data_IF_127936321978
#
_entry.id   IF_127936321978
#
_cell.length_a   1.000
_cell.length_b   1.000
_cell.length_c   1.000
_cell.angle_alpha   90.00
_cell.angle_beta   90.00
_cell.angle_gamma   90.00
#
_symmetry.space_group_name_H-M   'P 1'
#
loop_
_entity.id
_entity.type
_entity.pdbx_description
1 polymer ?
#
# COMPACT_ATOMS: atom_id res chain seq x y z
N UNK A 1 16.11 46.30 13.92
CA UNK A 1 15.05 45.67 13.23
C UNK A 1 15.69 44.15 13.64
N UNK A 2 14.38 43.44 14.22
CA UNK A 2 15.18 42.18 14.61
C UNK A 2 14.85 41.30 13.36
N UNK A 3 15.50 40.43 13.28
CA UNK A 3 15.93 39.45 12.26
C UNK A 3 14.78 38.54 12.51
N UNK A 4 13.78 38.21 11.89
CA UNK A 4 12.60 37.49 11.54
C UNK A 4 13.25 36.31 11.00
N UNK A 5 13.47 35.38 11.91
CA UNK A 5 13.85 33.59 11.40
C UNK A 5 12.56 33.34 10.50
N UNK A 6 13.21 33.14 9.31
CA UNK A 6 11.86 32.69 8.45
C UNK A 6 11.78 31.12 9.18
N UNK A 7 10.81 31.19 8.82
CA UNK A 7 10.20 29.62 9.07
C UNK A 7 11.10 28.92 7.78
N UNK A 8 11.46 27.37 8.46
CA UNK A 8 11.94 26.40 7.41
C UNK A 8 10.49 26.26 6.53
N UNK A 9 11.12 25.92 4.52
CA UNK A 9 10.35 24.92 3.91
C UNK A 9 10.56 23.77 3.96
N UNK A 10 11.23 23.17 4.86
CA UNK A 10 11.52 21.26 5.15
C UNK A 10 10.04 20.91 5.73
N UNK A 11 9.85 19.82 5.18
CA UNK A 11 9.08 19.28 5.71
C UNK A 11 8.68 18.94 7.34
N UNK A 12 7.83 18.13 8.19
CA UNK A 12 8.78 17.30 9.40
C UNK A 12 9.72 16.45 9.51
N UNK A 13 10.62 15.94 10.00
CA UNK A 13 11.05 15.13 10.02
C UNK A 13 10.55 13.91 9.46
N UNK A 14 11.03 12.98 8.58
CA UNK A 14 9.99 11.20 8.05
C UNK A 14 8.96 11.77 7.72
N UNK A 15 8.55 12.72 7.39
CA UNK A 15 7.41 12.83 6.61
C UNK A 15 7.35 13.12 5.34
N UNK A 16 6.48 13.10 4.00
CA UNK A 16 6.90 13.78 2.74
C UNK A 16 6.04 14.44 2.28
N UNK A 17 6.35 15.56 1.65
CA UNK A 17 5.50 16.36 0.38
C UNK A 17 4.89 15.84 -0.41
N UNK A 18 4.24 15.88 -1.22
CA UNK A 18 4.13 14.98 -2.62
C UNK A 18 3.86 16.07 -3.87
N UNK A 19 4.71 16.38 -4.37
CA UNK A 19 4.44 17.17 -5.68
C UNK A 19 3.80 16.40 -6.53
N UNK A 20 3.55 17.41 -7.69
CA UNK A 20 2.03 16.83 -8.55
C UNK A 20 2.77 15.47 -9.38
N UNK A 21 3.66 15.27 -9.60
CA UNK A 21 4.74 14.58 -10.71
C UNK A 21 4.57 13.19 -9.78
N UNK A 22 5.22 13.53 -8.17
CA UNK A 22 5.08 12.18 -7.50
C UNK A 22 3.67 11.64 -6.46
N UNK A 23 2.92 12.67 -6.54
CA UNK A 23 1.32 12.28 -6.54
C UNK A 23 0.63 12.00 -7.74
N UNK A 24 0.99 11.81 -8.75
CA UNK A 24 0.72 11.30 -10.15
C UNK A 24 1.03 9.46 -10.48
N UNK A 25 2.18 9.74 -9.60
CA UNK A 25 2.63 8.52 -10.08
C UNK A 25 1.86 7.66 -8.78
N UNK A 26 2.16 7.91 -7.46
CA UNK A 26 0.73 6.92 -5.84
C UNK A 26 -0.18 7.03 -6.63
N UNK A 27 -0.84 7.75 -7.12
CA UNK A 27 -2.04 7.53 -7.58
C UNK A 27 -2.78 6.81 -8.65
N UNK A 28 -1.51 6.33 -9.60
CA UNK A 28 -1.95 6.01 -10.87
C UNK A 28 -1.57 3.87 -10.16
N UNK A 29 -0.82 4.28 -9.31
CA UNK A 29 -0.90 2.78 -8.18
C UNK A 29 -1.71 2.69 -7.82
N UNK A 30 -2.31 3.53 -6.81
CA UNK A 30 -3.24 3.29 -5.87
C UNK A 30 -5.00 3.25 -7.36
N UNK A 31 -5.29 3.34 -8.40
CA UNK A 31 -6.18 3.10 -8.97
C UNK A 31 -5.79 1.92 -9.39
N UNK A 32 -4.87 1.29 -9.99
CA UNK A 32 -4.24 -0.34 -10.34
C UNK A 32 -4.61 -1.01 -8.95
N UNK A 33 -4.58 -0.50 -7.85
CA UNK A 33 -5.10 -1.39 -6.53
C UNK A 33 -6.18 -1.46 -6.93
N UNK A 34 -7.06 -0.07 -6.26
CA UNK A 34 -8.47 0.08 -6.70
C UNK A 34 -9.02 -1.05 -7.49
N UNK A 35 -9.05 -0.68 -8.63
CA UNK A 35 -9.02 -2.11 -10.20
C UNK A 35 -9.04 -3.47 -9.82
N UNK A 36 -8.07 -3.69 -8.82
CA UNK A 36 -7.89 -5.29 -8.99
C UNK A 36 -8.44 -5.58 -7.63
N UNK A 37 -9.13 -4.63 -6.49
CA UNK A 37 -9.84 -5.41 -5.44
C UNK A 37 -11.07 -5.44 -5.96
N UNK A 38 -11.56 -4.53 -6.83
CA UNK A 38 -13.15 -4.44 -6.64
C UNK A 38 -13.38 -5.13 -8.25
N UNK A 39 -12.47 -5.77 -9.06
CA UNK A 39 -12.20 -6.97 -9.28
C UNK A 39 -12.47 -8.33 -8.68
N UNK A 40 -12.19 -8.74 -7.61
CA UNK A 40 -12.58 -9.37 -6.08
C UNK A 40 -13.64 -9.52 -5.56
N UNK A 41 -14.27 -8.14 -6.15
CA UNK A 41 -15.88 -7.57 -5.16
C UNK A 41 -15.22 -7.21 -3.92
N UNK A 42 -14.16 -6.46 -3.54
CA UNK A 42 -13.64 -5.99 -2.21
C UNK A 42 -14.27 -4.49 -2.50
N UNK A 43 -14.73 -3.59 -1.54
CA UNK A 43 -15.49 -2.58 -1.43
C UNK A 43 -14.46 -1.51 -0.71
N UNK A 44 -14.45 -0.24 -0.83
CA UNK A 44 -13.57 0.68 -0.37
C UNK A 44 -13.73 1.24 0.76
N UNK A 45 -13.62 1.06 2.19
CA UNK A 45 -13.60 1.71 3.33
C UNK A 45 -12.90 3.49 4.07
N UNK A 46 -12.98 3.97 4.78
CA UNK A 46 -11.73 4.47 5.60
C UNK A 46 -12.40 5.14 6.99
N UNK A 47 -11.43 5.60 7.54
CA UNK A 47 -12.13 6.04 9.06
C UNK A 47 -11.46 7.16 9.09
N UNK A 48 -11.19 8.00 10.55
CA UNK A 48 -10.90 8.63 11.01
C UNK A 48 -9.20 8.61 11.28
N UNK A 49 -7.81 9.31 10.91
CA UNK A 49 -6.55 9.26 11.07
C UNK A 49 -6.36 9.24 12.70
N UNK A 50 -7.43 9.94 13.68
CA UNK A 50 -7.61 9.86 15.15
C UNK A 50 -8.38 9.24 15.97
N UNK A 51 -7.57 8.85 16.11
CA UNK A 51 -8.65 7.45 17.33
C UNK A 51 -8.55 7.22 18.77
N UNK A 52 -9.24 6.82 19.72
CA UNK A 52 -8.79 6.38 21.13
C UNK A 52 -7.65 5.88 21.52
N UNK A 53 -6.44 5.87 22.03
CA UNK A 53 -5.13 5.48 22.24
C UNK A 53 -5.44 3.55 22.68
N UNK A 54 -6.61 3.26 23.89
CA UNK A 54 -6.94 1.89 24.32
C UNK A 54 -7.21 1.09 23.15
N UNK A 55 -7.90 2.01 21.69
CA UNK A 55 -7.96 1.03 21.02
C UNK A 55 -6.45 0.09 20.17
N UNK A 56 -5.31 0.89 20.22
CA UNK A 56 -3.87 0.39 19.94
C UNK A 56 -3.01 -0.67 21.28
N UNK A 57 -3.71 -0.30 22.25
CA UNK A 57 -2.67 -0.44 23.69
C UNK A 57 -3.13 -2.25 24.11
N UNK A 58 -4.17 -2.81 23.36
CA UNK A 58 -4.69 -3.77 23.92
C UNK A 58 -3.84 -5.36 23.25
N UNK A 59 -3.51 -4.70 21.57
CA UNK A 59 -3.01 -6.18 20.72
C UNK A 59 -2.32 -5.59 19.47
N UNK A 60 -1.60 -4.20 19.57
CA UNK A 60 -0.89 -4.08 18.56
C UNK A 60 0.73 -4.19 19.75
N UNK A 61 1.74 -4.59 19.42
CA UNK A 61 3.02 -4.80 19.86
C UNK A 61 2.92 -3.86 20.96
N UNK A 62 3.58 -4.08 22.21
CA UNK A 62 4.43 -3.11 22.74
C UNK A 62 4.88 -2.07 22.49
N UNK A 63 6.43 -2.74 21.55
CA UNK A 63 7.22 -1.73 20.58
C UNK A 63 6.02 -0.12 20.47
N UNK A 64 5.13 -0.79 19.66
CA UNK A 64 4.60 -0.41 18.57
C UNK A 64 3.92 1.04 19.47
N UNK A 65 3.25 0.51 20.60
CA UNK A 65 2.44 1.07 21.21
C UNK A 65 3.46 1.88 22.45
N UNK A 66 3.98 1.48 23.37
CA UNK A 66 4.91 2.22 24.06
C UNK A 66 6.03 3.19 23.00
N UNK A 67 6.83 3.34 22.02
CA UNK A 67 7.52 3.81 21.45
C UNK A 67 7.20 4.30 19.83
N UNK A 68 6.12 4.15 19.39
CA UNK A 68 6.05 4.60 18.13
C UNK A 68 4.71 5.11 17.44
N UNK A 69 3.70 5.42 18.72
CA UNK A 69 2.85 5.99 18.82
C UNK A 69 3.00 7.83 18.40
N UNK A 70 1.85 8.46 18.00
CA UNK A 70 1.93 9.50 17.97
C UNK A 70 0.55 10.24 19.01
N UNK A 71 0.89 10.09 20.17
CA UNK A 71 0.09 9.72 21.41
C UNK A 71 -0.64 11.20 21.70
N UNK A 72 -1.13 12.13 22.18
CA UNK A 72 -1.39 13.21 23.12
C UNK A 72 -3.24 13.03 23.64
N UNK A 73 -3.03 13.69 24.75
CA UNK A 73 -4.40 14.32 25.47
C UNK A 73 -5.09 15.22 24.33
N UNK A 74 -6.21 15.26 24.16
CA UNK A 74 -7.13 16.43 23.27
C UNK A 74 -7.39 17.44 24.58
N UNK A 75 -8.55 18.25 24.06
CA UNK A 75 -9.16 19.57 25.44
C UNK A 75 -10.05 19.07 26.42
N UNK A 76 -10.41 17.61 26.07
CA UNK A 76 -11.35 17.17 26.66
C UNK A 76 -10.69 15.92 27.44
N UNK A 77 -8.97 16.07 27.83
CA UNK A 77 -8.21 15.13 29.15
C UNK A 77 -8.68 13.47 28.12
N UNK A 78 -8.79 13.24 27.00
CA UNK A 78 -8.77 11.84 26.27
C UNK A 78 -7.76 11.70 25.47
N UNK A 79 -7.01 10.29 26.09
CA UNK A 79 -6.36 9.89 25.11
C UNK A 79 -6.63 9.52 23.97
N UNK A 80 -5.59 10.44 22.84
CA UNK A 80 -5.93 10.06 21.48
C UNK A 80 -4.69 9.71 20.70
N UNK A 81 -4.51 9.21 19.89
CA UNK A 81 -3.81 8.55 19.06
C UNK A 81 -4.05 8.68 17.83
N UNK A 82 -2.85 9.15 16.80
CA UNK A 82 -3.31 8.90 15.21
C UNK A 82 -2.38 7.61 15.50
N UNK A 83 -3.36 6.44 14.37
CA UNK A 83 -3.51 5.32 13.52
C UNK A 83 -1.84 4.79 12.92
N UNK A 84 -1.50 4.01 14.14
CA UNK A 84 -0.02 3.20 13.04
C UNK A 84 -0.51 2.13 12.11
N UNK A 85 -1.59 1.64 12.70
CA UNK A 85 -2.04 1.09 11.45
C UNK A 85 -3.77 0.83 11.49
N UNK A 86 -4.43 0.07 9.99
CA UNK A 86 -5.89 0.09 10.47
C UNK A 86 -6.98 -1.24 10.52
N UNK A 87 -5.92 -2.46 10.90
CA UNK A 87 -6.29 -3.74 11.32
C UNK A 87 -7.74 -3.41 13.00
N UNK A 88 -6.76 -2.62 13.89
CA UNK A 88 -7.90 -2.64 14.87
C UNK A 88 -8.38 -1.63 14.82
N UNK A 89 -8.75 -0.27 14.26
CA UNK A 89 -10.17 0.20 13.34
C UNK A 89 -11.26 -0.21 12.30
N UNK A 90 -10.73 -1.78 11.44
CA UNK A 90 -11.49 -2.54 10.73
C UNK A 90 -11.84 -3.04 11.68
N UNK A 91 -11.71 -3.58 12.68
CA UNK A 91 -12.20 -4.75 13.90
C UNK A 91 -13.46 -3.82 14.23
N UNK A 92 -13.01 -2.69 14.90
CA UNK A 92 -14.10 -1.71 16.22
C UNK A 92 -14.78 -1.16 14.72
N UNK A 93 -15.18 -1.33 13.78
CA UNK A 93 -15.86 -0.70 12.90
C UNK A 93 -17.08 -2.10 12.27
N UNK A 94 -16.26 -3.32 12.30
CA UNK A 94 -17.05 -4.13 11.79
C UNK A 94 -17.73 -5.03 13.51
N UNK A 95 -17.33 -4.73 14.53
CA UNK A 95 -17.99 -5.35 15.65
C UNK A 95 -19.17 -4.23 15.78
N UNK A 96 -18.71 -3.14 16.01
CA UNK A 96 -19.88 -2.02 15.47
C UNK A 96 -21.51 -2.16 15.00
N UNK A 97 -21.09 -2.51 13.47
CA UNK A 97 -22.34 -2.87 12.92
C UNK A 97 -22.22 -4.32 12.70
N UNK A 98 -21.81 -5.03 13.44
CA UNK A 98 -21.83 -6.75 12.92
C UNK A 98 -22.97 -7.18 12.54
N UNK A 99 -24.42 -6.82 13.29
CA UNK A 99 -25.64 -7.30 12.92
C UNK A 99 -26.44 -6.26 12.05
N UNK A 100 -25.61 -5.17 11.39
CA UNK A 100 -26.25 -4.53 10.10
C UNK A 100 -25.23 -4.77 8.65
N UNK A 101 -24.36 -5.29 9.01
CA UNK A 101 -23.63 -5.96 7.76
C UNK A 101 -23.76 -7.21 7.11
N UNK A 102 -23.96 -7.38 5.88
CA UNK A 102 -23.74 -8.91 5.10
C UNK A 102 -22.33 -9.27 5.53
N UNK A 103 -22.51 -10.87 5.98
CA UNK A 103 -21.34 -11.29 5.64
C UNK A 103 -20.93 -12.56 4.50
N UNK A 104 -19.66 -13.08 3.91
CA UNK A 104 -18.94 -12.20 4.37
C UNK A 104 -18.65 -10.73 3.83
N UNK A 105 -17.66 -9.90 4.77
CA UNK A 105 -17.22 -8.92 4.49
C UNK A 105 -16.04 -8.90 3.92
N UNK A 106 -15.93 -7.93 2.51
CA UNK A 106 -14.66 -7.87 1.71
C UNK A 106 -14.28 -6.48 1.37
N UNK A 107 -13.19 -5.94 2.94
CA UNK A 107 -13.03 -4.02 2.82
C UNK A 107 -12.20 -4.26 2.65
N UNK A 108 -11.35 -3.05 1.63
CA UNK A 108 -10.27 -2.38 1.92
C UNK A 108 -10.05 -0.67 2.07
N UNK A 109 -9.13 -0.53 2.21
CA UNK A 109 -8.78 1.06 2.90
C UNK A 109 -7.18 1.00 2.18
N UNK A 110 -6.84 2.24 1.87
CA UNK A 110 -6.10 3.16 1.51
C UNK A 110 -5.34 4.48 2.15
N UNK A 111 -5.76 4.03 3.63
CA UNK A 111 -5.19 5.19 4.62
C UNK A 111 -3.29 5.58 4.36
N UNK A 112 -3.67 6.86 5.34
CA UNK A 112 -2.03 7.09 5.89
C UNK A 112 -1.82 6.64 7.23
N UNK A 113 -0.99 6.32 7.64
CA UNK A 113 -1.01 5.69 9.39
C UNK A 113 0.34 6.22 9.85
N UNK A 114 0.72 6.42 10.91
CA UNK A 114 1.47 6.89 11.69
C UNK A 114 2.65 6.36 12.33
N UNK A 115 3.78 6.06 12.22
CA UNK A 115 4.69 5.71 13.18
C UNK A 115 5.80 6.37 13.51
N UNK A 116 6.09 6.76 15.04
CA UNK A 116 7.16 7.67 15.52
C UNK A 116 8.81 6.52 15.30
N UNK A 117 8.88 6.28 14.28
CA UNK A 117 10.51 5.36 13.79
C UNK A 117 11.16 6.21 13.61
N UNK A 118 12.65 5.82 13.44
CA UNK A 118 14.12 6.29 12.73
C UNK A 118 13.80 6.24 11.52
N UNK A 119 13.54 7.41 10.72
CA UNK A 119 13.20 7.37 8.91
C UNK A 119 14.76 6.69 8.60
N UNK A 120 14.40 5.53 7.48
CA UNK A 120 15.26 5.14 7.02
C UNK A 120 14.68 4.64 5.45
N UNK A 121 15.60 3.99 4.38
CA UNK A 121 14.56 3.07 2.95
C UNK A 121 14.43 2.01 3.60
N UNK A 122 12.82 2.43 2.77
CA UNK A 122 11.65 1.60 3.28
C UNK A 122 10.92 1.75 4.66
N UNK A 123 11.30 3.05 5.09
CA UNK A 123 10.61 3.30 6.68
C UNK A 123 10.66 5.19 7.03
N UNK A 124 9.28 4.97 7.06
CA UNK A 124 8.94 6.75 7.48
C UNK A 124 7.92 7.06 8.10
N UNK A 125 7.71 7.87 8.87
CA UNK A 125 7.00 8.25 10.12
C UNK A 125 5.21 8.50 9.68
N UNK A 126 5.50 8.99 8.22
CA UNK A 126 4.06 8.95 7.73
C UNK A 126 4.03 8.46 6.25
N UNK A 127 3.58 7.40 6.03
CA UNK A 127 2.96 6.72 5.11
C UNK A 127 1.71 6.11 4.30
N UNK A 128 1.37 5.60 3.33
CA UNK A 128 -0.19 5.48 2.80
C UNK A 128 -0.06 3.80 3.42
N UNK A 129 -0.89 3.21 3.56
CA UNK A 129 -1.03 1.75 3.40
C UNK A 129 -2.62 1.23 3.22
N UNK A 130 -1.88 0.59 1.98
CA UNK A 130 -3.31 -1.01 1.44
C UNK A 130 -3.58 -1.36 2.47
N UNK A 131 -4.73 -1.71 3.10
CA UNK A 131 -5.14 -2.76 3.84
C UNK A 131 -6.22 -3.26 3.13
N UNK A 132 -6.40 -4.74 3.40
CA UNK A 132 -7.61 -5.44 2.81
C UNK A 132 -8.10 -6.68 3.75
N UNK A 133 -9.02 -6.55 4.36
CA UNK A 133 -9.30 -7.54 4.74
C UNK A 133 -11.11 -8.60 5.02
N UNK A 134 -10.85 -9.79 4.72
CA UNK A 134 -11.52 -10.62 4.61
C UNK A 134 -12.63 -11.34 5.89
N UNK A 135 -13.96 -11.05 6.33
CA UNK A 135 -14.27 -11.78 7.88
C UNK A 135 -15.34 -12.36 7.17
N UNK A 136 -15.72 -13.32 8.39
CA UNK A 136 -16.68 -13.68 8.34
C UNK A 136 -16.53 -15.70 7.64
N UNK A 137 -15.48 -15.92 7.48
CA UNK A 137 -15.05 -16.98 6.75
C UNK A 137 -13.91 -17.16 8.05
N UNK A 138 -14.39 -19.15 8.40
CA UNK A 138 -12.96 -19.74 8.89
C UNK A 138 -12.36 -20.59 8.51
N UNK A 139 -13.00 -21.25 7.19
CA UNK A 139 -12.31 -22.07 6.49
C UNK A 139 -10.90 -21.43 5.72
N UNK A 140 -10.26 -22.45 5.81
CA UNK A 140 -8.11 -21.99 5.24
C UNK A 140 -8.61 -21.48 3.78
N UNK A 141 -9.37 -21.66 3.15
CA UNK A 141 -9.74 -21.06 1.69
C UNK A 141 -9.93 -19.68 1.64
N UNK A 142 -10.38 -19.28 2.93
CA UNK A 142 -10.16 -17.65 2.75
C UNK A 142 -8.83 -17.09 2.72
N UNK A 143 -8.08 -18.42 3.38
CA UNK A 143 -6.49 -17.74 3.66
C UNK A 143 -5.79 -17.51 2.03
N UNK A 144 -5.71 -18.64 1.39
CA UNK A 144 -6.17 -19.03 0.18
C UNK A 144 -5.99 -18.20 -0.48
N UNK A 145 -7.32 -17.67 -0.77
CA UNK A 145 -7.98 -16.42 -1.55
C UNK A 145 -7.36 -14.79 -0.88
N UNK A 146 -6.88 -14.60 0.01
CA UNK A 146 -6.21 -13.62 0.58
C UNK A 146 -4.63 -13.73 -0.01
N UNK A 147 -4.59 -14.85 -0.29
CA UNK A 147 -2.80 -14.65 -1.03
C UNK A 147 -2.72 -14.39 -2.59
N UNK A 148 -3.87 -15.23 -2.90
CA UNK A 148 -4.33 -15.09 -4.82
C UNK A 148 -4.47 -13.57 -5.09
N UNK A 149 -4.88 -13.13 -3.85
CA UNK A 149 -5.34 -11.65 -3.88
C UNK A 149 -3.88 -10.38 -4.26
N UNK A 150 -3.03 -10.92 -2.99
CA UNK A 150 -1.96 -10.32 -2.72
C UNK A 150 -0.82 -10.57 -3.95
N UNK A 151 -0.83 -11.57 -4.77
CA UNK A 151 -0.13 -12.12 -5.81
C UNK A 151 -0.69 -11.65 -7.03
N UNK A 152 -1.72 -11.53 -7.07
CA UNK A 152 -2.67 -10.23 -8.48
C UNK A 152 -2.23 -9.23 -8.45
N UNK A 153 -2.16 -8.44 -7.03
CA UNK A 153 -2.52 -7.24 -7.01
C UNK A 153 -0.43 -6.94 -7.42
N UNK A 154 0.56 -7.77 -7.38
CA UNK A 154 1.97 -7.89 -7.76
C UNK A 154 1.88 -7.84 -9.26
N UNK A 155 1.10 -8.56 -9.91
CA UNK A 155 0.95 -8.93 -11.31
C UNK A 155 0.69 -7.62 -12.10
N UNK A 156 -1.04 -7.16 -11.34
CA UNK A 156 -1.23 -6.43 -12.25
C UNK A 156 -0.53 -4.91 -12.07
N UNK A 157 0.35 -4.56 -11.00
CA UNK A 157 1.42 -3.28 -11.23
C UNK A 157 2.64 -3.86 -12.29
N UNK A 158 2.98 -5.07 -12.43
CA UNK A 158 3.86 -5.40 -13.58
C UNK A 158 4.74 -6.39 -13.24
N UNK A 159 4.48 -6.84 -12.07
CA UNK A 159 5.38 -7.95 -11.57
C UNK A 159 5.63 -9.00 -12.34
N UNK A 160 6.64 -9.77 -12.19
CA UNK A 160 7.13 -11.31 -12.93
C UNK A 160 6.77 -11.89 -11.51
N UNK A 161 6.86 -13.51 -11.41
CA UNK A 161 6.99 -14.05 -10.03
C UNK A 161 8.09 -14.16 -9.98
N UNK A 162 9.44 -14.02 -10.76
CA UNK A 162 11.01 -13.55 -10.69
C UNK A 162 10.88 -12.62 -9.61
N UNK A 163 10.39 -11.66 -9.49
CA UNK A 163 10.67 -10.26 -8.92
C UNK A 163 10.44 -10.32 -7.61
N UNK A 164 9.90 -11.32 -7.21
CA UNK A 164 9.14 -11.35 -5.57
C UNK A 164 8.80 -12.84 -5.43
N UNK A 165 8.97 -12.78 -3.99
CA UNK A 165 8.41 -13.81 -2.89
C UNK A 165 7.42 -13.59 -2.32
N UNK A 166 6.21 -14.81 -2.09
CA UNK A 166 5.67 -15.19 -0.89
C UNK A 166 5.85 -15.67 0.21
N UNK A 167 6.57 -15.46 1.40
CA UNK A 167 6.78 -16.52 2.54
C UNK A 167 6.38 -16.69 2.94
N UNK A 168 5.69 -18.02 3.41
CA UNK A 168 4.35 -18.28 4.43
C UNK A 168 4.57 -18.85 5.49
N UNK A 169 4.03 -19.03 6.69
CA UNK A 169 4.10 -19.30 7.76
C UNK A 169 2.75 -19.82 8.93
N UNK A 170 3.01 -20.30 9.78
CA UNK A 170 1.53 -20.66 10.76
C UNK A 170 1.84 -20.44 12.18
N UNK A 171 1.36 -19.34 12.56
CA UNK A 171 1.18 -19.38 14.11
C UNK A 171 0.54 -20.39 15.05
N UNK A 172 -0.02 -21.75 14.46
CA UNK A 172 -0.48 -23.17 15.04
C UNK A 172 0.48 -23.75 14.93
N UNK A 173 1.52 -23.54 13.72
CA UNK A 173 2.51 -24.93 13.49
C UNK A 173 3.58 -23.95 14.90
N UNK A 174 3.84 -22.71 14.59
CA UNK A 174 4.96 -22.15 15.81
C UNK A 174 4.54 -22.43 17.04
N UNK A 175 2.89 -22.03 17.53
CA UNK A 175 2.37 -22.72 18.47
C UNK A 175 3.04 -24.45 19.42
N UNK A 176 2.65 -25.27 18.28
CA UNK A 176 3.01 -27.21 18.45
C UNK A 176 4.35 -27.10 18.52
N UNK A 177 5.09 -26.48 18.08
CA UNK A 177 6.65 -26.50 17.76
C UNK A 177 7.39 -26.00 19.41
N UNK A 178 6.65 -24.40 19.80
CA UNK A 178 7.18 -24.42 20.83
C UNK A 178 6.66 -25.27 22.42
N UNK A 179 5.72 -26.08 22.05
CA UNK A 179 4.77 -26.59 23.11
C UNK A 179 6.26 -28.04 23.30
N UNK A 180 6.12 -28.84 21.87
CA UNK A 180 7.20 -29.73 21.80
C UNK A 180 8.90 -29.33 22.49
N UNK A 181 8.95 -28.16 22.59
CA UNK A 181 9.67 -27.43 22.70
C UNK A 181 10.06 -26.69 24.20
N UNK A 182 9.08 -26.88 24.99
CA UNK A 182 9.32 -26.53 26.44
C UNK A 182 8.97 -24.66 26.86
N UNK A 183 7.97 -24.35 25.50
CA UNK A 183 7.66 -23.53 25.97
C UNK A 183 5.67 -23.56 26.05
N UNK A 184 5.18 -24.14 27.30
CA UNK A 184 4.25 -24.56 27.59
C UNK A 184 3.00 -23.51 27.49
N UNK A 185 3.39 -22.26 27.43
CA UNK A 185 2.19 -21.14 27.68
C UNK A 185 2.50 -19.97 26.79
N UNK A 186 1.07 -19.11 26.46
CA UNK A 186 1.28 -18.21 25.45
C UNK A 186 2.01 -17.22 25.32
N UNK A 187 2.61 -16.73 26.95
CA UNK A 187 3.63 -15.73 27.21
C UNK A 187 4.91 -16.29 26.98
N UNK A 188 5.32 -17.40 27.05
CA UNK A 188 6.69 -17.97 26.13
C UNK A 188 6.64 -18.27 24.90
N UNK A 189 5.61 -18.49 24.18
CA UNK A 189 5.15 -18.52 23.03
C UNK A 189 5.44 -17.14 22.46
N UNK A 190 5.10 -16.03 22.98
CA UNK A 190 5.54 -14.96 22.48
C UNK A 190 6.59 -14.25 22.24
N UNK A 191 7.51 -14.58 23.75
CA UNK A 191 8.85 -14.36 23.88
C UNK A 191 10.09 -14.93 22.83
N UNK A 192 9.12 -16.35 22.77
CA UNK A 192 9.76 -17.00 21.59
C UNK A 192 9.74 -16.03 19.87
N UNK A 193 8.53 -16.35 19.57
CA UNK A 193 7.98 -15.07 18.54
C UNK A 193 8.89 -13.95 18.58
N UNK A 194 8.88 -13.26 19.31
CA UNK A 194 9.78 -11.70 19.56
C UNK A 194 11.01 -11.77 19.28
N UNK A 195 11.73 -13.19 19.79
CA UNK A 195 13.25 -13.83 20.20
C UNK A 195 13.53 -14.21 18.10
N UNK A 196 12.65 -14.45 17.51
CA UNK A 196 12.44 -15.00 16.56
C UNK A 196 12.81 -14.08 15.41
N UNK A 197 11.80 -13.16 15.70
CA UNK A 197 11.61 -11.51 14.90
C UNK A 197 13.55 -11.04 15.07
N UNK A 198 13.42 -10.90 15.93
CA UNK A 198 15.42 -10.43 15.98
C UNK A 198 16.38 -11.40 15.58
N UNK A 199 15.81 -12.44 15.01
CA UNK A 199 17.12 -13.76 15.33
C UNK A 199 18.20 -13.23 13.73
N UNK A 200 17.89 -12.40 12.73
CA UNK A 200 19.01 -12.06 12.03
C UNK A 200 19.48 -11.04 12.55
N UNK A 201 19.51 -10.29 13.51
CA UNK A 201 20.56 -9.50 14.68
C UNK A 201 21.33 -9.66 15.32
N UNK A 202 21.00 -11.42 15.83
CA UNK A 202 21.78 -11.92 16.60
C UNK A 202 22.53 -13.09 16.18
N UNK A 203 24.24 -13.26 17.25
CA UNK A 203 24.93 -14.12 16.96
C UNK A 203 23.76 -15.44 17.29
N UNK A 204 24.20 -16.40 16.85
CA UNK A 204 24.26 -18.17 17.08
C UNK A 204 24.35 -17.87 18.91
N UNK A 205 25.13 -17.83 19.05
CA UNK A 205 25.88 -17.70 20.48
C UNK A 205 24.42 -16.95 21.47
N UNK A 206 24.03 -16.05 20.89
CA UNK A 206 22.98 -14.94 21.39
C UNK A 206 21.84 -15.36 21.28
N UNK A 207 21.58 -16.18 20.50
CA UNK A 207 20.17 -16.51 20.05
C UNK A 207 20.07 -17.97 21.33
N UNK A 208 21.09 -18.55 20.66
CA UNK A 208 20.40 -20.14 21.96
C UNK A 208 20.95 -19.72 23.46
N UNK A 209 21.55 -18.31 23.63
CA UNK A 209 21.31 -18.55 25.35
C UNK A 209 20.13 -18.29 25.71
N UNK A 210 19.25 -17.27 24.57
CA UNK A 210 18.19 -16.68 25.21
C UNK A 210 16.76 -17.38 25.09
N UNK A 211 17.17 -18.84 24.49
CA UNK A 211 16.46 -19.84 24.72
C UNK A 211 16.43 -20.23 26.00
N UNK A 212 17.17 -20.08 26.82
CA UNK A 212 17.36 -20.58 28.13
C UNK A 212 18.15 -22.13 28.06
N UNK A 213 18.43 -22.39 29.09
CA UNK A 213 19.38 -23.82 29.66
C UNK A 213 18.16 -25.09 29.38
N UNK A 214 17.12 -24.98 29.50
CA UNK A 214 15.98 -26.03 29.48
C UNK A 214 14.71 -26.49 28.28
N UNK A 215 15.44 -25.25 27.20
CA UNK A 215 14.40 -25.17 26.18
C UNK A 215 15.37 -26.03 24.73
N UNK A 216 14.97 -26.18 23.78
CA UNK A 216 15.31 -26.64 22.81
C UNK A 216 14.50 -25.53 21.24
N UNK A 217 15.19 -25.28 20.26
CA UNK A 217 14.69 -24.09 19.06
C UNK A 217 13.82 -24.81 18.67
N UNK A 218 12.51 -24.24 18.68
CA UNK A 218 11.10 -24.83 18.13
C UNK A 218 11.52 -24.70 16.81
N UNK A 219 12.49 -24.19 15.55
CA UNK A 219 12.52 -24.35 14.37
C UNK A 219 13.01 -25.95 14.38
N UNK A 220 14.15 -26.59 15.23
CA UNK A 220 14.58 -27.82 14.98
C UNK A 220 13.51 -28.82 14.86
N UNK A 221 12.31 -28.60 15.87
CA UNK A 221 11.29 -29.38 15.81
C UNK A 221 10.55 -29.29 14.76
N UNK A 222 10.33 -28.27 13.96
CA UNK A 222 9.77 -28.10 12.63
C UNK A 222 10.85 -28.85 11.73
N UNK A 223 11.70 -28.45 11.66
CA UNK A 223 12.76 -29.62 10.88
C UNK A 223 12.79 -30.96 10.79
N UNK A 224 12.56 -31.46 12.04
CA UNK A 224 12.82 -32.79 12.41
C UNK A 224 11.29 -33.62 11.92
N UNK A 225 10.15 -32.69 12.53
CA UNK A 225 8.70 -33.56 12.42
C UNK A 225 8.51 -34.46 13.41
N UNK A 226 9.30 -34.74 14.52
CA UNK A 226 9.00 -35.95 15.39
C UNK A 226 8.02 -36.01 16.10
N UNK A 227 7.41 -34.74 16.46
CA UNK A 227 6.22 -34.77 17.15
C UNK A 227 5.16 -34.78 16.57
N UNK A 228 4.26 -35.68 17.16
CA UNK A 228 2.96 -35.89 16.22
C UNK A 228 1.79 -34.62 15.57
N UNK A 229 1.86 -33.84 16.80
CA UNK A 229 1.12 -32.46 16.40
C UNK A 229 2.06 -31.37 15.78
N UNK A 230 3.12 -31.15 15.25
CA UNK A 230 4.56 -30.37 14.70
C UNK A 230 3.77 -30.79 12.96
N UNK A 231 3.62 -32.47 12.98
CA UNK A 231 3.77 -32.96 11.66
C UNK A 231 2.40 -32.49 11.32
N UNK A 232 1.57 -32.90 12.00
CA UNK A 232 0.03 -32.62 11.43
C UNK A 232 -0.06 -31.19 10.81
N UNK A 233 0.59 -30.15 11.69
CA UNK A 233 0.00 -28.62 11.60
C UNK A 233 1.37 -28.45 10.31
N UNK A 234 2.23 -28.96 10.05
CA UNK A 234 3.48 -28.91 8.98
C UNK A 234 2.56 -29.35 8.00
N UNK A 235 2.00 -30.21 7.90
CA UNK A 235 1.76 -30.96 6.58
C UNK A 235 0.15 -29.97 6.12
N UNK A 236 -0.51 -29.79 7.11
CA UNK A 236 -1.16 -28.81 6.83
C UNK A 236 -0.76 -27.55 5.94
N UNK A 237 0.05 -27.01 6.37
CA UNK A 237 0.94 -26.12 5.70
C UNK A 237 1.39 -25.84 4.41
N UNK A 238 1.74 -27.35 4.37
CA UNK A 238 2.43 -27.97 3.31
C UNK A 238 1.44 -28.47 1.74
N UNK A 239 0.37 -28.65 2.45
CA UNK A 239 -0.95 -28.62 1.60
C UNK A 239 -1.75 -27.62 1.01
N UNK A 240 -1.53 -26.90 2.02
CA UNK A 240 -1.98 -24.96 1.90
C UNK A 240 -1.16 -24.53 0.53
N UNK A 241 -0.01 -24.71 0.91
CA UNK A 241 1.39 -24.27 -0.56
C UNK A 241 0.95 -24.64 -1.61
N UNK A 242 0.48 -26.27 -1.73
CA UNK A 242 0.41 -27.44 -2.86
C UNK A 242 -0.60 -26.29 -3.40
N UNK A 243 -1.74 -26.09 -2.77
CA UNK A 243 -3.27 -25.97 -3.73
C UNK A 243 -2.94 -23.96 -4.11
N UNK A 244 -1.78 -23.61 -3.57
CA UNK A 244 -1.26 -21.89 -4.05
C UNK A 244 -0.93 -22.37 -5.00
N UNK A 245 0.37 -23.44 -5.17
CA UNK A 245 0.82 -23.88 -6.68
C UNK A 245 -0.01 -24.23 -7.66
N UNK A 246 -0.53 -25.52 -7.71
CA UNK A 246 -2.11 -25.88 -8.14
C UNK A 246 -2.45 -24.51 -9.17
N UNK A 247 -2.83 -23.21 -7.82
CA UNK A 247 -3.25 -22.00 -8.85
C UNK A 247 -2.51 -21.18 -9.77
N UNK A 248 -1.07 -21.64 -9.83
CA UNK A 248 -0.09 -21.12 -10.60
C UNK A 248 0.84 -20.05 -9.90
N UNK A 249 0.52 -20.18 -8.61
CA UNK A 249 1.19 -19.22 -7.71
C UNK A 249 2.40 -19.96 -7.41
N UNK A 250 3.70 -20.01 -8.11
CA UNK A 250 4.78 -20.94 -8.02
C UNK A 250 5.80 -20.14 -7.04
N UNK A 251 5.56 -18.96 -6.56
CA UNK A 251 6.45 -18.19 -6.04
C UNK A 251 6.66 -18.07 -4.59
N UNK A 252 5.55 -18.98 -3.95
CA UNK A 252 5.47 -19.13 -2.63
C UNK A 252 6.56 -20.09 -2.07
N UNK A 253 7.28 -20.18 -0.77
CA UNK A 253 7.64 -20.48 -0.07
C UNK A 253 7.09 -21.14 1.07
N UNK A 254 7.43 -22.00 2.17
CA UNK A 254 7.23 -22.46 3.40
C UNK A 254 8.76 -21.28 4.15
N UNK A 255 8.50 -20.92 4.85
CA UNK A 255 9.30 -20.25 5.93
C UNK A 255 9.03 -20.06 7.42
N UNK A 256 9.45 -21.21 8.29
CA UNK A 256 9.38 -21.17 9.55
C UNK A 256 9.55 -20.12 10.21
N UNK A 257 10.22 -19.36 9.82
CA UNK A 257 11.17 -17.62 10.40
C UNK A 257 9.86 -16.74 10.58
N UNK A 258 9.09 -16.36 9.57
CA UNK A 258 8.08 -15.09 9.42
C UNK A 258 6.94 -15.80 10.30
N UNK A 259 7.45 -14.65 11.57
CA UNK A 259 6.47 -14.38 12.50
C UNK A 259 5.68 -13.24 12.70
N UNK A 260 5.74 -12.24 11.81
CA UNK A 260 5.11 -11.37 12.34
C UNK A 260 4.95 -10.20 13.42
N UNK A 261 4.94 -9.03 13.23
CA UNK A 261 5.20 -8.24 14.64
C UNK A 261 4.29 -8.24 15.56
N UNK A 262 2.46 -8.73 15.15
CA UNK A 262 1.53 -8.12 15.67
C UNK A 262 1.21 -9.52 16.54
N UNK A 263 0.92 -9.41 17.82
CA UNK A 263 -0.02 -10.19 18.46
C UNK A 263 -1.01 -10.95 18.17
N UNK A 264 -1.74 -10.24 17.28
CA UNK A 264 -3.21 -10.65 17.12
C UNK A 264 -3.28 -11.81 16.08
N UNK A 265 -2.64 -12.68 15.37
CA UNK A 265 -2.36 -13.60 14.15
C UNK A 265 -2.70 -14.66 15.06
N UNK A 266 -3.48 -15.69 14.35
CA UNK A 266 -3.93 -16.96 15.05
C UNK A 266 -3.94 -17.83 14.15
N UNK A 267 -3.82 -17.69 12.69
CA UNK A 267 -3.74 -18.67 12.09
C UNK A 267 -2.19 -18.66 10.53
N UNK A 268 -2.48 -18.80 9.31
CA UNK A 268 -1.80 -18.37 8.18
C UNK A 268 -1.14 -17.24 8.69
N UNK A 269 0.22 -16.92 8.14
CA UNK A 269 0.57 -15.45 8.20
C UNK A 269 1.85 -15.48 7.06
N UNK A 270 2.15 -14.35 6.13
CA UNK A 270 3.24 -14.71 5.23
C UNK A 270 3.49 -13.08 4.79
N UNK A 271 4.56 -13.07 4.05
CA UNK A 271 5.04 -11.58 4.00
C UNK A 271 5.30 -12.02 2.41
N UNK A 272 5.31 -10.73 1.63
CA UNK A 272 5.94 -10.56 0.12
C UNK A 272 7.07 -9.61 0.12
N UNK A 273 8.48 -10.42 -0.74
CA UNK A 273 9.58 -9.98 -0.11
C UNK A 273 10.08 -9.42 -1.80
N UNK A 274 10.99 -8.46 -1.98
CA UNK A 274 11.55 -8.25 -3.45
C UNK A 274 12.54 -9.79 -3.30
N UNK A 275 13.29 -10.03 -4.56
CA UNK A 275 13.91 -11.00 -4.69
C UNK A 275 15.81 -10.01 -5.25
N UNK A 276 15.32 -9.00 -5.44
CA UNK A 276 16.42 -7.63 -5.09
C UNK A 276 16.75 -7.50 -3.88
N UNK A 277 18.31 -7.35 -3.65
CA UNK A 277 18.98 -7.75 -2.28
C UNK A 277 18.89 -5.97 -1.69
N UNK A 278 18.93 -5.27 -2.28
CA UNK A 278 18.78 -3.92 -2.00
C UNK A 278 17.58 -3.82 -1.35
N UNK A 279 16.65 -4.05 -1.34
CA UNK A 279 14.92 -4.16 -0.45
C UNK A 279 14.94 -5.30 0.01
N UNK A 280 15.34 -5.12 1.59
CA UNK A 280 15.57 -6.15 2.72
C UNK A 280 13.88 -6.17 3.01
N UNK A 281 13.49 -5.57 3.07
CA UNK A 281 12.34 -5.38 3.80
C UNK A 281 10.56 -6.23 2.79
N UNK A 282 9.63 -6.77 4.09
CA UNK A 282 8.42 -6.93 3.53
C UNK A 282 8.01 -5.74 2.59
N UNK A 283 7.56 -6.08 1.36
CA UNK A 283 6.70 -5.05 0.38
C UNK A 283 5.15 -5.34 0.95
N UNK A 284 4.50 -5.96 1.63
CA UNK A 284 3.31 -6.55 2.32
C UNK A 284 3.31 -8.14 3.37
N UNK A 285 2.22 -7.62 3.76
CA UNK A 285 2.30 -8.73 4.98
C UNK A 285 1.02 -8.78 5.42
N UNK A 286 0.71 -10.24 5.84
CA UNK A 286 -0.48 -10.69 6.43
C UNK A 286 -0.76 -11.68 7.01
N UNK A 287 -2.05 -12.03 7.30
CA UNK A 287 -2.61 -13.53 8.03
C UNK A 287 -3.60 -13.50 8.59
N UNK A 288 -4.35 -14.75 9.04
CA UNK A 288 -5.56 -14.81 9.84
C UNK A 288 -5.63 -14.20 11.48
N UNK A 289 -6.70 -13.33 11.34
CA UNK A 289 -6.44 -12.97 13.30
C UNK A 289 -8.36 -12.78 13.52
N UNK A 290 -8.30 -14.40 14.13
CA UNK A 290 -9.83 -14.51 14.34
C UNK A 290 -10.54 -13.76 15.99
N UNK A 291 -9.34 -13.26 16.58
CA UNK A 291 -9.99 -13.04 17.90
C UNK A 291 -10.00 -11.58 17.98
N UNK A 292 -9.75 -10.73 17.05
CA UNK A 292 -9.66 -9.14 17.23
C UNK A 292 -10.84 -8.41 17.54
N UNK A 293 -11.84 -8.95 17.10
CA UNK A 293 -13.26 -8.71 17.19
C UNK A 293 -13.90 -8.45 17.94
N UNK A 294 -13.65 -9.57 19.32
CA UNK A 294 -13.73 -10.01 20.49
C UNK A 294 -13.64 -8.92 21.25
N UNK A 295 -12.87 -8.23 21.26
CA UNK A 295 -12.36 -7.29 21.91
C UNK A 295 -12.89 -5.77 22.26
N UNK A 296 -14.36 -6.14 21.54
CA UNK A 296 -15.52 -4.95 21.72
C UNK A 296 -16.62 -5.62 21.68
N UNK A 297 -16.74 -6.68 22.59
CA UNK A 297 -17.54 -7.53 22.99
C UNK A 297 -18.53 -8.64 22.26
N UNK A 298 -19.21 -9.50 22.64
CA UNK A 298 -19.46 -10.09 21.64
C UNK A 298 -18.92 -12.05 20.84
N UNK A 299 -19.01 -12.48 20.07
CA UNK A 299 -18.77 -13.63 19.51
C UNK A 299 -17.26 -13.14 18.55
N UNK A 300 -16.05 -13.84 18.70
CA UNK A 300 -15.55 -13.50 17.56
C UNK A 300 -15.88 -13.62 16.26
N UNK A 301 -14.99 -13.09 15.13
CA UNK A 301 -15.71 -13.15 13.78
C UNK A 301 -14.17 -13.48 13.23
N UNK A 302 -14.26 -14.30 12.37
CA UNK A 302 -12.64 -14.76 11.53
C UNK A 302 -12.52 -14.20 10.69
N UNK A 303 -11.27 -13.32 11.07
CA UNK A 303 -10.98 -12.92 9.74
C UNK A 303 -8.94 -12.50 9.24
N UNK A 304 -8.76 -12.75 8.13
CA UNK A 304 -8.01 -12.72 7.07
C UNK A 304 -7.66 -11.34 6.57
N UNK A 305 -6.52 -11.14 6.28
CA UNK A 305 -6.08 -9.78 5.57
C UNK A 305 -4.60 -9.65 5.05
N UNK A 306 -4.86 -8.63 4.67
CA UNK A 306 -2.92 -8.04 4.56
C UNK A 306 -2.98 -6.61 4.51
N UNK A 307 -1.31 -6.21 4.60
CA UNK A 307 -1.33 -4.40 4.12
C UNK A 307 -0.22 -4.72 3.22
N UNK A 308 -0.23 -3.38 2.67
CA UNK A 308 1.04 -2.81 1.32
C UNK A 308 1.34 -1.46 1.94
N UNK A 309 2.10 -1.25 2.87
CA UNK A 309 3.00 -0.19 2.33
C UNK A 309 3.92 0.35 1.47
N UNK A 310 2.98 1.83 0.70
CA UNK A 310 3.45 2.48 -0.19
C UNK A 310 4.87 2.82 -0.53
N UNK A 311 6.00 3.01 0.57
CA UNK A 311 6.88 2.94 0.48
C UNK A 311 7.95 2.29 -0.32
N UNK A 312 7.76 0.83 0.60
CA UNK A 312 8.49 -0.31 0.70
C UNK A 312 7.63 -0.62 -1.21
N UNK A 313 6.43 -0.77 -1.45
CA UNK A 313 5.99 -0.52 -2.64
C UNK A 313 6.56 -0.21 -3.71
N UNK A 314 6.33 1.25 -3.95
CA UNK A 314 7.22 2.26 -4.92
C UNK A 314 8.70 2.30 -4.69
N UNK A 315 9.78 1.45 -3.63
CA UNK A 315 10.87 1.21 -3.84
C UNK A 315 11.18 -0.20 -4.75
N UNK A 316 10.27 -0.81 -4.82
CA UNK A 316 10.28 -2.04 -5.35
C UNK A 316 9.93 -2.03 -6.85
N UNK A 317 8.90 -1.10 -7.38
CA UNK A 317 8.19 -0.87 -8.88
C UNK A 317 9.88 0.06 -9.21
N UNK A 318 10.21 1.05 -8.64
CA UNK A 318 11.19 1.69 -8.78
C UNK A 318 12.54 0.91 -9.58
N UNK A 319 12.74 -0.18 -8.68
CA UNK A 319 14.27 -0.77 -8.43
C UNK A 319 13.76 -1.80 -9.65
N UNK A 320 12.57 -2.53 -10.26
CA UNK A 320 12.59 -3.34 -11.22
C UNK A 320 11.80 -2.60 -12.43
N UNK A 321 11.85 -0.86 -12.68
CA UNK A 321 11.67 -0.34 -13.76
C UNK A 321 9.82 -0.08 -14.59
N UNK A 322 8.86 -0.80 -12.78
CA UNK A 322 7.79 -0.89 -13.32
C UNK A 322 6.77 0.76 -12.64
N UNK A 323 7.68 1.54 -11.85
CA UNK A 323 7.17 2.97 -11.76
C UNK A 323 6.35 3.31 -12.95
N UNK A 324 4.91 3.68 -12.45
CA UNK A 324 4.45 4.94 -13.39
C UNK A 324 5.13 5.83 -13.51
N UNK A 325 5.22 6.78 -14.76
CA UNK A 325 5.83 8.16 -15.04
C UNK A 325 4.58 8.94 -14.93
N UNK A 326 4.92 10.23 -14.68
CA UNK A 326 4.08 11.34 -14.04
C UNK A 326 3.18 11.56 -15.01
N UNK A 327 2.14 11.70 -15.02
CA UNK A 327 0.85 12.01 -16.25
C UNK A 327 0.68 13.80 -16.25
N UNK A 328 0.99 13.94 -17.72
CA UNK A 328 0.61 15.28 -17.62
C UNK A 328 -0.40 16.32 -17.55
N UNK A 329 -0.12 17.23 -17.01
CA UNK A 329 -1.47 17.87 -15.84
C UNK A 329 -2.82 18.80 -16.93
N UNK A 330 -2.36 18.10 -18.87
CA UNK A 330 -3.51 18.22 -19.78
C UNK A 330 -2.96 17.59 -20.87
N UNK A 331 -3.78 17.44 -21.76
CA UNK A 331 -4.22 16.34 -22.87
C UNK A 331 -3.28 17.54 -23.87
N UNK A 332 -3.96 18.70 -23.94
CA UNK A 332 -3.74 20.09 -25.48
C UNK A 332 -3.60 21.41 -24.62
N UNK A 333 -2.36 21.73 -25.21
CA UNK A 333 -1.85 23.09 -24.23
C UNK A 333 -2.59 23.65 -25.82
N UNK A 334 -3.15 24.69 -25.73
CA UNK A 334 -3.79 26.29 -26.96
C UNK A 334 -2.69 27.21 -26.50
N UNK A 335 -2.22 27.31 -27.20
CA UNK A 335 -1.23 28.80 -27.16
C UNK A 335 -1.90 29.65 -28.48
N UNK A 336 -1.13 30.70 -27.77
CA UNK A 336 -1.79 32.42 -28.39
C UNK A 336 -0.85 33.20 -29.00
N UNK A 337 -0.97 33.78 -30.01
CA UNK A 337 0.02 34.31 -30.88
C UNK A 337 -0.03 35.81 -30.08
N UNK A 338 -1.10 36.10 -29.73
CA UNK A 338 -1.43 37.66 -29.24
C UNK A 338 -2.22 37.93 -27.64
N UNK A 339 -1.98 38.81 -26.89
CA UNK A 339 -2.60 39.05 -25.97
C UNK A 339 -4.46 38.81 -26.33
N UNK A 340 -4.82 39.57 -27.39
CA UNK A 340 -6.37 39.90 -28.17
C UNK A 340 -6.93 38.35 -28.08
N UNK A 341 -5.96 37.08 -28.63
CA UNK A 341 -6.30 35.62 -28.71
C UNK A 341 -6.73 35.05 -27.79
N UNK A 342 -6.49 35.51 -26.53
CA UNK A 342 -6.80 34.50 -25.09
C UNK A 342 -8.05 34.75 -24.94
N UNK A 343 -9.15 35.34 -25.09
CA UNK A 343 -10.34 35.21 -25.21
C UNK A 343 -10.85 34.16 -25.70
N UNK A 344 -10.93 34.29 -27.40
CA UNK A 344 -11.57 32.96 -28.21
C UNK A 344 -10.67 31.93 -27.75
N UNK A 345 -9.27 31.33 -27.33
CA UNK A 345 -8.91 30.62 -27.22
C UNK A 345 -9.30 29.63 -25.71
N UNK A 346 -9.97 30.94 -25.26
CA UNK A 346 -10.58 30.55 -23.84
C UNK A 346 -11.94 29.92 -23.95
N UNK A 347 -12.40 30.32 -24.85
CA UNK A 347 -13.54 29.62 -25.19
C UNK A 347 -13.79 28.42 -25.81
N UNK A 348 -12.78 28.28 -27.26
CA UNK A 348 -12.48 26.97 -27.70
C UNK A 348 -12.34 25.71 -26.59
N UNK A 349 -11.44 26.52 -25.63
CA UNK A 349 -10.44 25.22 -24.67
C UNK A 349 -11.43 24.90 -23.52
N UNK A 350 -12.70 25.88 -23.33
CA UNK A 350 -13.96 25.54 -22.49
C UNK A 350 -14.80 24.13 -23.51
N UNK A 351 -15.01 24.51 -24.71
CA UNK A 351 -15.56 23.57 -26.06
C UNK A 351 -14.88 22.13 -25.84
N UNK A 352 -13.60 22.37 -25.91
CA UNK A 352 -12.53 20.83 -25.79
C UNK A 352 -12.73 20.51 -24.12
N UNK A 353 -12.84 21.05 -23.43
CA UNK A 353 -13.20 20.39 -22.03
C UNK A 353 -14.69 19.50 -21.59
N UNK A 354 -15.72 20.50 -22.26
CA UNK A 354 -17.02 19.71 -22.24
C UNK A 354 -17.16 18.47 -22.95
N UNK A 355 -16.47 18.53 -24.44
CA UNK A 355 -15.94 17.03 -24.65
C UNK A 355 -15.13 15.85 -24.17
N UNK A 356 -14.64 16.40 -22.85
CA UNK A 356 -13.73 15.71 -21.91
C UNK A 356 -12.29 15.77 -21.96
N UNK A 357 -11.90 16.78 -22.32
CA UNK A 357 -10.28 16.44 -22.62
C UNK A 357 -9.59 17.47 -21.48
N UNK A 358 -8.57 17.34 -20.89
CA UNK A 358 -8.06 18.40 -20.00
C UNK A 358 -7.17 18.97 -20.92
N UNK A 359 -7.42 20.43 -20.97
CA UNK A 359 -6.77 21.91 -21.84
C UNK A 359 -6.10 22.58 -20.92
N UNK A 360 -5.10 23.29 -20.93
CA UNK A 360 -4.26 24.27 -20.85
C UNK A 360 -4.42 25.30 -22.17
N UNK A 361 -4.91 26.60 -21.64
CA UNK A 361 -4.70 27.62 -22.56
C UNK A 361 -3.77 28.91 -22.06
N UNK A 362 -2.89 29.17 -22.87
CA UNK A 362 -1.89 29.84 -22.29
C UNK A 362 -2.92 31.57 -22.14
N UNK A 363 -2.04 32.08 -20.74
CA UNK A 363 -2.63 33.50 -20.22
C UNK A 363 -1.26 34.14 -20.08
N UNK A 364 -0.56 33.97 -20.85
CA UNK A 364 1.16 35.12 -20.47
C UNK A 364 1.24 35.79 -21.47
N UNK A 365 2.10 36.73 -22.21
CA UNK A 365 3.04 37.04 -22.87
C UNK A 365 3.91 36.60 -23.69
N UNK A 366 3.88 35.59 -23.12
CA UNK A 366 5.53 34.83 -23.85
C UNK A 366 5.35 34.39 -25.61
N UNK A 367 6.05 34.51 -26.27
CA UNK A 367 5.83 34.12 -27.74
C UNK A 367 5.72 32.85 -27.82
N UNK A 368 5.14 31.71 -28.87
CA UNK A 368 4.49 30.55 -28.86
C UNK A 368 5.56 29.76 -28.94
N UNK A 369 7.21 29.88 -29.19
CA UNK A 369 8.30 29.39 -28.94
C UNK A 369 8.41 28.81 -27.66
N UNK A 370 8.17 29.55 -26.96
CA UNK A 370 8.26 29.69 -25.29
C UNK A 370 7.35 28.82 -24.82
N UNK A 371 5.84 29.22 -25.33
CA UNK A 371 4.70 28.73 -24.97
C UNK A 371 4.98 26.78 -25.24
N UNK A 372 5.29 26.38 -26.56
CA UNK A 372 5.86 25.21 -27.31
C UNK A 372 7.05 24.63 -26.09
N UNK A 373 7.41 24.92 -25.69
CA UNK A 373 8.77 24.51 -24.57
C UNK A 373 8.19 24.07 -23.22
N UNK A 374 7.30 24.86 -22.95
CA UNK A 374 6.49 24.91 -21.42
C UNK A 374 5.06 23.95 -21.47
N UNK A 375 4.99 23.56 -22.85
CA UNK A 375 4.10 22.36 -23.02
C UNK A 375 5.03 21.47 -23.01
N UNK A 376 5.85 21.26 -23.31
CA UNK A 376 7.06 20.26 -23.70
C UNK A 376 7.63 19.65 -22.26
N UNK A 377 7.75 20.38 -21.81
CA UNK A 377 8.18 20.93 -20.19
C UNK A 377 7.19 19.96 -18.97
N UNK A 378 6.21 20.09 -19.56
CA UNK A 378 4.95 19.59 -18.85
C UNK A 378 3.96 18.32 -19.19
N UNK A 379 4.97 17.80 -19.95
CA UNK A 379 4.83 16.47 -20.87
C UNK A 379 3.33 16.47 -21.61
N UNK A 380 2.94 17.75 -21.89
CA UNK A 380 1.75 17.59 -22.70
C UNK A 380 1.59 17.05 -24.21
N UNK A 381 0.79 16.16 -24.69
CA UNK A 381 1.26 15.84 -26.06
C UNK A 381 0.83 16.55 -27.12
N UNK A 382 0.20 17.31 -26.94
CA UNK A 382 -0.32 18.27 -28.28
C UNK A 382 -0.47 19.49 -27.96
N UNK A 383 -0.28 20.32 -28.94
CA UNK A 383 -0.27 21.95 -28.70
C UNK A 383 -1.33 22.52 -30.27
N UNK A 384 -1.81 23.37 -29.53
CA UNK A 384 -2.71 23.91 -30.67
C UNK A 384 -2.20 25.74 -30.29
N UNK A 385 -1.66 26.42 -31.58
CA UNK A 385 -1.56 27.51 -32.02
C UNK A 385 -3.12 28.18 -32.22
N UNK A 386 -3.42 29.04 -31.77
CA UNK A 386 -5.08 29.84 -31.55
C UNK A 386 -4.62 30.84 -31.83
N UNK A 387 -5.08 31.56 -33.06
CA UNK A 387 -5.39 32.53 -33.16
C UNK A 387 -6.52 33.44 -34.21
N UNK A 388 -6.13 34.60 -34.56
CA UNK A 388 -7.35 34.97 -35.32
C UNK A 388 -7.90 34.22 -36.77
N UNK A 389 -7.06 33.53 -37.47
CA UNK A 389 -6.82 32.35 -38.46
C UNK A 389 -7.54 31.62 -38.27
N UNK A 390 -7.62 31.05 -36.82
CA UNK A 390 -8.24 29.69 -35.96
C UNK A 390 -9.91 29.92 -35.85
N UNK A 391 -9.64 31.40 -35.46
CA UNK A 391 -11.22 31.46 -35.07
C UNK A 391 -11.92 31.86 -36.30
N UNK A 392 -11.45 32.20 -37.62
CA UNK A 392 -12.29 32.63 -38.58
C UNK A 392 -12.41 31.45 -39.48
N UNK A 393 -11.83 30.36 -39.64
CA UNK A 393 -12.10 29.47 -40.63
C UNK A 393 -12.55 28.53 -39.71
N UNK A 394 -12.44 28.16 -38.62
CA UNK A 394 -12.83 27.37 -37.43
C UNK A 394 -12.03 25.68 -37.86
N UNK A 395 -10.91 26.04 -38.72
CA UNK A 395 -9.74 24.93 -38.56
C UNK A 395 -8.77 25.37 -37.45
N UNK A 396 -7.82 24.17 -36.74
CA UNK A 396 -7.01 24.47 -36.05
C UNK A 396 -5.86 23.36 -37.04
N UNK A 397 -4.52 23.53 -36.94
CA UNK A 397 -3.25 22.75 -36.40
C UNK A 397 -2.90 22.44 -34.70
N UNK A 398 -3.13 20.72 -35.15
CA UNK A 398 -2.74 19.66 -33.75
C UNK A 398 -1.60 19.35 -34.13
N UNK A 399 -0.51 20.07 -33.02
CA UNK A 399 0.91 19.48 -33.47
C UNK A 399 1.34 18.60 -32.34
N UNK A 400 1.89 17.06 -32.61
CA UNK A 400 2.25 16.20 -31.47
C UNK A 400 3.96 16.61 -31.19
N UNK A 401 3.84 16.71 -30.05
CA UNK A 401 4.81 17.79 -29.45
C UNK A 401 6.12 16.77 -29.33
N UNK A 402 6.43 15.38 -29.50
CA UNK A 402 7.11 14.34 -29.78
C UNK A 402 7.41 14.04 -30.80
N UNK A 403 6.79 13.96 -31.75
CA UNK A 403 6.81 13.43 -33.27
C UNK A 403 7.01 15.11 -33.91
N UNK A 404 6.67 15.88 -33.65
CA UNK A 404 6.89 17.22 -34.68
C UNK A 404 5.64 17.09 -35.30
N UNK A 405 5.00 16.30 -35.92
CA UNK A 405 3.88 16.02 -36.71
C UNK A 405 2.80 17.33 -36.52
N UNK A 406 2.34 17.74 -37.70
CA UNK A 406 1.06 18.60 -37.66
C UNK A 406 0.38 17.92 -38.25
N UNK A 407 -1.38 18.05 -38.10
CA UNK A 407 -2.53 17.87 -38.62
C UNK A 407 -3.49 19.14 -38.90
N UNK A 408 -3.81 19.18 -39.72
CA UNK A 408 -5.46 20.06 -40.03
C UNK A 408 -6.68 19.50 -39.39
N UNK A 409 -7.30 20.11 -38.59
CA UNK A 409 -8.47 19.39 -38.34
C UNK A 409 -9.71 20.62 -37.94
N UNK A 410 -11.18 20.14 -38.32
CA UNK A 410 -12.41 20.99 -37.82
C UNK A 410 -11.91 21.17 -36.21
N UNK A 411 -12.34 22.08 -35.76
CA UNK A 411 -12.63 22.30 -34.12
C UNK A 411 -13.11 21.49 -33.49
N UNK A 412 -14.54 20.73 -34.14
CA UNK A 412 -15.10 19.47 -33.83
C UNK A 412 -14.90 18.25 -33.72
N UNK A 413 -13.95 18.09 -34.85
CA UNK A 413 -12.86 16.75 -34.37
C UNK A 413 -11.74 16.44 -33.80
N UNK A 414 -11.38 17.68 -32.96
CA UNK A 414 -10.18 17.86 -32.29
C UNK A 414 -10.36 16.74 -31.51
N UNK A 415 -11.31 16.71 -30.49
CA UNK A 415 -11.63 15.68 -29.34
C UNK A 415 -11.35 14.54 -30.08
N UNK A 416 -11.68 13.88 -30.88
CA UNK A 416 -11.69 12.94 -31.51
C UNK A 416 -10.47 12.00 -31.74
N UNK A 417 -9.62 13.00 -31.95
CA UNK A 417 -8.46 12.79 -32.45
C UNK A 417 -7.70 13.20 -31.34
N UNK A 418 -7.73 13.31 -30.50
CA UNK A 418 -6.72 13.64 -29.12
C UNK A 418 -7.03 12.46 -28.05
N UNK A 419 -8.14 11.96 -28.05
CA UNK A 419 -8.79 10.59 -27.21
C UNK A 419 -8.38 9.50 -27.91
#
# INVERSE_FOLDING_TARGET
>A
MSDREHLSSEPYKGVRDFYPDDWSKLTQVFATIRNTLESFAFEEYNASPLERAELYEQKTSEEIVSEQTYTFEDRGDRKVTLRPEMTPTFARMLAAKRREIPFPVRWFSIPNVFRYERPQRGRLREHYQLNVDLAGIADMKADGEIVVIAHTLMKALGAKDSDFRIRISSRTLLAAACAATGFDNEEAIRIYSRLLDKKSKLSIAEFESALGPTRSDPLKAIESGEDAKVAEEKKKLEDFIAALKERGITNVVFDPEIVRGFDYYTGIVFEIYDTNPENPRAIAGGGRYDNLTSLFGGDAIPCVGFAVGDVTLMDFLETHSLAPKPQASADVFIGTPSESDIGPASLFGEELRTNGLRVLVNKTSKGLGDQIKEASRRGITYFIAFGEQEAASGNVRVKTLESGEEIELSKADVSGHVK
#
